data_IF_703336373085
#
_entry.id   IF_703336373085
#
_cell.length_a   1.000
_cell.length_b   1.000
_cell.length_c   1.000
_cell.angle_alpha   90.00
_cell.angle_beta   90.00
_cell.angle_gamma   90.00
#
_symmetry.space_group_name_H-M   'P 1'
#
loop_
_entity.id
_entity.type
_entity.pdbx_description
1 polymer ?
#
# COMPACT_ATOMS: atom_id res chain seq x y z
N UNK A 1 -74.19 -0.43 51.02
CA UNK A 1 -72.76 -0.53 50.83
C UNK A 1 -71.93 0.42 50.68
N UNK A 2 -71.01 0.21 51.39
CA UNK A 2 -69.96 1.46 51.96
C UNK A 2 -68.96 1.44 51.09
N UNK A 3 -68.44 2.55 49.72
CA UNK A 3 -67.13 2.37 49.41
C UNK A 3 -65.90 2.97 49.93
N UNK A 4 -64.96 2.79 50.44
CA UNK A 4 -64.02 3.14 51.28
C UNK A 4 -62.74 3.45 50.18
N UNK A 5 -61.33 4.36 50.52
CA UNK A 5 -60.75 4.57 49.38
C UNK A 5 -59.23 3.84 49.92
N UNK A 6 -58.62 3.04 49.23
CA UNK A 6 -57.43 2.22 49.64
C UNK A 6 -56.49 3.20 49.71
N UNK A 7 -55.46 3.06 51.17
CA UNK A 7 -54.82 3.78 51.55
C UNK A 7 -53.58 3.98 50.75
N UNK A 8 -53.27 2.86 49.95
CA UNK A 8 -51.81 2.76 49.20
C UNK A 8 -52.50 3.13 48.12
N UNK A 9 -53.34 2.61 46.75
CA UNK A 9 -53.52 2.78 45.31
C UNK A 9 -54.50 3.91 45.15
N UNK A 10 -55.68 4.54 46.47
CA UNK A 10 -56.37 5.36 46.27
C UNK A 10 -57.94 5.16 45.44
N UNK A 11 -57.83 3.99 44.84
CA UNK A 11 -58.95 3.56 44.47
C UNK A 11 -60.00 2.92 45.45
N UNK A 12 -61.29 3.37 44.98
CA UNK A 12 -62.69 2.41 45.78
C UNK A 12 -62.46 1.24 45.87
N UNK A 13 -62.67 0.63 47.25
CA UNK A 13 -63.27 -0.62 47.30
C UNK A 13 -64.07 -0.66 48.67
N UNK A 14 -64.57 -1.81 48.63
CA UNK A 14 -65.76 -2.22 49.03
C UNK A 14 -65.44 -2.58 50.42
N UNK A 15 -66.19 -2.27 51.77
CA UNK A 15 -65.73 -2.55 52.73
C UNK A 15 -65.89 -4.00 54.03
N UNK A 16 -66.57 -4.95 52.38
CA UNK A 16 -66.45 -6.37 53.00
C UNK A 16 -65.39 -7.20 52.32
N UNK A 17 -64.47 -6.43 51.32
CA UNK A 17 -63.35 -7.10 50.59
C UNK A 17 -62.09 -7.16 51.42
N UNK A 18 -61.57 -8.78 51.93
CA UNK A 18 -60.39 -9.28 52.67
C UNK A 18 -59.14 -8.32 52.07
N UNK A 19 -59.04 -7.54 50.93
CA UNK A 19 -57.99 -6.86 50.56
C UNK A 19 -58.27 -6.51 49.67
N UNK A 20 -57.45 -5.33 49.07
CA UNK A 20 -58.12 -4.48 47.75
C UNK A 20 -57.88 -5.05 46.52
N UNK A 21 -58.63 -5.29 45.60
CA UNK A 21 -58.81 -5.68 44.60
C UNK A 21 -57.65 -5.57 43.68
N UNK A 22 -57.27 -4.02 43.75
CA UNK A 22 -56.53 -3.23 42.53
C UNK A 22 -55.08 -3.57 43.14
N UNK A 23 -54.49 -3.46 43.89
CA UNK A 23 -52.93 -3.11 44.64
C UNK A 23 -52.35 -4.92 46.00
N UNK A 24 -53.72 -5.58 46.33
CA UNK A 24 -53.52 -6.98 47.24
C UNK A 24 -53.40 -6.44 48.49
N UNK A 25 -53.08 -4.81 49.19
CA UNK A 25 -53.56 -4.14 50.70
C UNK A 25 -54.16 -5.27 51.70
N UNK A 26 -54.19 -5.69 52.91
CA UNK A 26 -55.23 -5.73 53.08
C UNK A 26 -55.63 -5.17 54.07
N UNK A 27 -57.44 -5.15 54.41
CA UNK A 27 -57.89 -4.63 54.87
C UNK A 27 -57.65 -4.07 56.69
N UNK A 28 -56.80 -5.05 57.02
CA UNK A 28 -56.74 -4.74 58.52
C UNK A 28 -55.66 -3.37 58.50
N UNK A 29 -54.78 -2.74 57.58
CA UNK A 29 -53.94 -1.77 57.75
C UNK A 29 -54.87 -0.74 56.89
N UNK A 30 -56.31 -0.72 56.58
CA UNK A 30 -56.74 0.41 56.08
C UNK A 30 -58.20 0.88 57.32
N UNK A 31 -58.16 -0.30 58.35
CA UNK A 31 -59.16 0.37 59.34
C UNK A 31 -58.49 0.52 60.22
N UNK A 32 -56.60 0.36 60.55
CA UNK A 32 -56.45 0.95 61.83
C UNK A 32 -56.15 2.53 61.81
N UNK A 33 -56.06 3.15 60.69
CA UNK A 33 -55.95 4.59 60.60
C UNK A 33 -57.18 5.05 60.82
N UNK A 34 -58.72 4.51 61.11
CA UNK A 34 -59.61 5.08 61.28
C UNK A 34 -60.44 5.26 62.57
N UNK A 35 -60.15 4.76 63.43
CA UNK A 35 -59.83 4.30 64.66
C UNK A 35 -59.30 5.27 65.92
N UNK A 36 -58.47 6.11 65.56
CA UNK A 36 -57.88 6.87 67.08
C UNK A 36 -58.94 8.45 66.91
N UNK A 37 -60.11 8.34 67.24
CA UNK A 37 -60.53 10.07 67.09
C UNK A 37 -61.98 9.79 68.08
N UNK A 38 -61.92 9.45 69.46
CA UNK A 38 -62.54 10.16 70.22
C UNK A 38 -62.56 9.48 71.70
N UNK A 39 -62.22 9.90 72.67
CA UNK A 39 -63.43 10.52 74.15
C UNK A 39 -63.11 9.80 75.28
N UNK A 40 -63.22 9.91 76.44
CA UNK A 40 -63.56 11.02 77.13
C UNK A 40 -62.43 10.96 78.84
N UNK A 41 -61.63 11.22 79.30
CA UNK A 41 -61.62 12.38 80.34
C UNK A 41 -62.12 11.75 81.71
N UNK A 42 -61.38 12.01 82.62
CA UNK A 42 -61.77 12.61 83.98
C UNK A 42 -61.10 13.79 84.42
N UNK A 43 -61.23 14.98 85.19
CA UNK A 43 -60.44 16.02 85.05
C UNK A 43 -59.56 16.71 86.60
N UNK A 44 -58.90 17.94 86.60
CA UNK A 44 -58.46 18.63 87.16
C UNK A 44 -57.13 19.45 87.39
N UNK A 45 -56.57 20.32 88.19
CA UNK A 45 -57.17 21.62 87.38
C UNK A 45 -56.31 22.91 85.71
N UNK A 46 -56.53 22.90 84.85
CA UNK A 46 -56.24 24.22 83.74
C UNK A 46 -56.16 25.75 84.26
N UNK A 47 -55.68 26.41 84.26
CA UNK A 47 -55.76 27.83 84.58
C UNK A 47 -56.16 28.34 83.29
N UNK A 48 -57.24 29.15 83.19
CA UNK A 48 -58.08 29.59 81.99
C UNK A 48 -56.33 30.81 81.46
N UNK A 49 -56.93 30.57 79.84
CA UNK A 49 -55.51 31.64 79.12
C UNK A 49 -56.97 32.41 78.38
N UNK A 50 -56.65 33.78 78.84
CA UNK A 50 -57.62 35.16 78.01
C UNK A 50 -57.34 35.03 76.37
N UNK A 51 -58.91 35.56 75.90
CA UNK A 51 -59.26 35.22 74.82
C UNK A 51 -58.12 37.05 74.14
N UNK A 52 -57.10 36.32 73.28
CA UNK A 52 -56.28 37.45 72.36
C UNK A 52 -57.11 37.81 71.45
N UNK A 53 -56.67 39.33 71.90
CA UNK A 53 -57.85 40.64 70.96
C UNK A 53 -57.12 40.25 69.32
N UNK A 54 -57.82 41.54 68.80
CA UNK A 54 -57.74 41.58 67.04
C UNK A 54 -56.09 42.16 66.92
N UNK A 55 -55.56 42.67 67.79
CA UNK A 55 -53.92 43.05 67.40
C UNK A 55 -52.92 42.42 67.73
N UNK A 56 -53.43 41.37 68.87
CA UNK A 56 -52.43 40.32 69.40
C UNK A 56 -51.87 39.46 68.48
N UNK A 57 -53.27 39.05 67.42
CA UNK A 57 -53.56 37.87 66.16
C UNK A 57 -52.47 38.64 65.33
N UNK A 58 -52.50 40.14 64.71
CA UNK A 58 -51.54 40.35 63.86
C UNK A 58 -50.07 40.58 63.67
N UNK A 59 -49.53 40.94 65.08
CA UNK A 59 -48.38 41.29 65.83
C UNK A 59 -47.35 39.36 65.77
N UNK A 60 -48.61 38.41 66.38
CA UNK A 60 -48.37 36.95 66.10
C UNK A 60 -48.01 36.60 64.71
N UNK A 61 -48.63 36.69 63.54
CA UNK A 61 -48.55 36.50 62.45
C UNK A 61 -47.43 37.15 61.67
N UNK A 62 -47.33 38.61 62.33
CA UNK A 62 -46.15 39.44 61.46
C UNK A 62 -44.54 38.58 61.97
N UNK A 63 -44.59 37.83 63.65
CA UNK A 63 -43.61 37.21 64.22
C UNK A 63 -42.89 35.90 63.22
N UNK A 64 -44.36 34.99 63.13
CA UNK A 64 -44.24 34.00 62.43
C UNK A 64 -43.79 34.28 60.98
N UNK A 65 -44.29 35.59 60.34
CA UNK A 65 -43.85 35.47 58.59
C UNK A 65 -42.31 36.09 58.74
N UNK A 66 -41.82 37.26 59.59
CA UNK A 66 -40.71 37.01 59.93
C UNK A 66 -39.68 35.92 60.09
N UNK A 67 -40.24 35.24 60.97
CA UNK A 67 -38.84 34.02 61.16
C UNK A 67 -38.88 33.07 60.20
N UNK A 68 -40.05 32.89 59.80
CA UNK A 68 -40.19 32.15 57.80
C UNK A 68 -39.70 33.00 57.06
N UNK A 69 -39.61 33.69 56.91
CA UNK A 69 -38.62 34.38 56.22
C UNK A 69 -37.12 34.60 56.14
N UNK A 70 -36.74 34.29 57.33
CA UNK A 70 -35.40 34.60 57.58
C UNK A 70 -34.92 32.82 57.59
N UNK A 71 -35.61 32.49 57.76
CA UNK A 71 -35.61 30.69 57.75
C UNK A 71 -35.40 30.39 56.28
N UNK A 72 -36.50 31.12 55.08
CA UNK A 72 -35.92 30.47 53.96
C UNK A 72 -35.05 31.33 53.20
N UNK A 73 -34.27 32.54 53.93
CA UNK A 73 -33.56 33.55 53.18
C UNK A 73 -32.23 32.63 53.69
N UNK A 74 -31.88 32.09 54.82
CA UNK A 74 -31.12 30.84 55.14
C UNK A 74 -30.52 30.26 54.46
N UNK A 75 -32.41 29.15 54.10
CA UNK A 75 -32.21 28.03 53.27
C UNK A 75 -31.32 28.38 52.05
N UNK A 76 -32.23 29.39 51.23
CA UNK A 76 -31.60 30.40 50.50
C UNK A 76 -29.41 30.39 50.13
N UNK A 77 -29.66 31.20 51.16
CA UNK A 77 -27.80 31.18 51.46
C UNK A 77 -27.24 29.99 51.66
N UNK A 78 -27.91 28.97 52.35
CA UNK A 78 -27.04 27.86 52.56
C UNK A 78 -27.20 26.74 51.19
N UNK A 79 -28.14 27.28 50.36
CA UNK A 79 -28.20 26.32 48.83
C UNK A 79 -26.97 27.36 48.04
N UNK A 80 -27.54 28.17 47.85
CA UNK A 80 -26.51 29.27 47.40
C UNK A 80 -25.37 29.14 47.10
N UNK A 81 -24.73 28.93 48.68
CA UNK A 81 -22.93 28.97 48.60
C UNK A 81 -22.78 27.66 49.21
N UNK A 82 -23.54 26.98 49.59
CA UNK A 82 -23.10 25.20 49.86
C UNK A 82 -22.88 24.58 48.67
N UNK A 83 -24.42 24.58 47.54
CA UNK A 83 -24.60 23.87 46.23
C UNK A 83 -24.32 24.95 45.29
N UNK A 84 -24.69 26.07 44.90
CA UNK A 84 -24.64 26.38 43.33
C UNK A 84 -23.50 27.22 43.48
N UNK A 85 -22.66 27.74 44.30
CA UNK A 85 -21.18 28.46 44.29
C UNK A 85 -20.32 26.99 43.43
N UNK A 86 -20.38 26.17 44.62
CA UNK A 86 -19.13 25.31 44.49
C UNK A 86 -19.07 24.46 42.70
N UNK A 87 -20.78 24.48 42.70
CA UNK A 87 -20.89 23.57 41.60
C UNK A 87 -20.54 24.41 40.01
N UNK A 88 -21.16 25.86 40.21
CA UNK A 88 -20.99 26.45 39.24
C UNK A 88 -19.47 26.71 38.94
N UNK A 89 -18.76 26.70 39.95
CA UNK A 89 -17.48 26.73 39.75
C UNK A 89 -16.69 25.44 39.33
N UNK A 90 -16.95 24.05 39.83
CA UNK A 90 -16.88 23.16 39.25
C UNK A 90 -16.90 22.83 37.53
N UNK A 91 -17.66 23.31 37.41
CA UNK A 91 -18.42 23.08 35.41
C UNK A 91 -17.94 23.74 35.48
N UNK A 92 -17.34 25.37 35.39
CA UNK A 92 -16.15 26.13 34.56
C UNK A 92 -15.16 25.63 34.41
N UNK A 93 -14.24 24.43 35.75
CA UNK A 93 -13.24 24.20 35.50
C UNK A 93 -13.33 22.85 34.48
N UNK A 94 -14.42 22.13 34.84
CA UNK A 94 -14.81 21.43 33.87
C UNK A 94 -14.67 22.01 32.29
N UNK A 95 -15.46 23.03 31.95
CA UNK A 95 -15.35 23.33 30.61
C UNK A 95 -14.30 23.87 30.19
N UNK A 96 -13.01 24.45 30.82
CA UNK A 96 -11.56 24.64 30.25
C UNK A 96 -10.87 23.10 30.53
N UNK A 97 -11.35 22.22 31.05
CA UNK A 97 -10.00 20.90 30.82
C UNK A 97 -11.19 20.53 29.57
N UNK A 98 -12.53 20.83 29.06
CA UNK A 98 -12.92 20.17 28.10
C UNK A 98 -12.53 20.71 26.56
N UNK A 99 -12.36 22.30 26.99
CA UNK A 99 -11.47 22.77 25.91
C UNK A 99 -10.32 22.79 25.65
N UNK A 100 -9.66 22.28 26.79
CA UNK A 100 -8.00 22.12 26.69
C UNK A 100 -8.00 20.27 25.92
N UNK A 101 -9.21 19.45 26.53
CA UNK A 101 -8.93 18.08 25.50
C UNK A 101 -9.22 18.26 24.35
N UNK A 102 -10.15 18.83 23.64
CA UNK A 102 -10.52 19.25 22.40
C UNK A 102 -9.12 19.70 21.40
N UNK A 103 -8.52 20.55 22.37
CA UNK A 103 -7.17 21.00 21.66
C UNK A 103 -6.18 20.18 21.07
N UNK A 104 -6.41 19.33 22.54
CA UNK A 104 -5.00 18.04 22.01
C UNK A 104 -5.60 17.47 21.62
N UNK A 105 -7.03 17.01 21.30
CA UNK A 105 -7.54 16.32 19.80
C UNK A 105 -7.27 16.66 18.10
N UNK A 106 -7.10 18.15 18.39
CA UNK A 106 -6.79 19.23 17.51
C UNK A 106 -5.26 18.64 16.92
N UNK A 107 -4.46 19.02 18.10
CA UNK A 107 -3.14 19.18 17.74
C UNK A 107 -2.49 17.50 17.49
N UNK A 108 -3.54 16.56 18.24
CA UNK A 108 -2.95 15.09 17.81
C UNK A 108 -3.27 14.69 16.48
N UNK A 109 -4.99 14.93 15.75
CA UNK A 109 -5.21 14.96 14.61
C UNK A 109 -4.24 16.20 13.18
N UNK A 110 -3.55 16.94 13.58
CA UNK A 110 -2.55 17.55 12.64
C UNK A 110 -0.95 17.01 12.73
N UNK A 111 -1.10 16.48 13.79
CA UNK A 111 0.42 15.64 14.13
C UNK A 111 -0.02 14.14 13.13
N UNK A 112 -0.82 13.54 13.24
CA UNK A 112 -1.57 12.49 12.47
C UNK A 112 -1.15 12.88 11.37
N UNK A 113 -1.53 13.95 10.86
CA UNK A 113 -2.09 14.15 9.39
C UNK A 113 -0.67 14.28 8.69
N UNK A 114 0.38 14.69 9.07
CA UNK A 114 2.09 15.43 9.38
C UNK A 114 2.66 13.77 8.99
N UNK A 115 2.34 12.67 9.39
CA UNK A 115 2.89 11.61 9.75
C UNK A 115 2.34 10.86 8.83
N UNK A 116 0.89 10.85 8.38
CA UNK A 116 0.28 10.12 7.56
C UNK A 116 0.90 10.30 6.11
N UNK A 117 1.05 11.84 6.34
CA UNK A 117 1.14 12.53 4.82
C UNK A 117 3.03 11.36 4.01
N UNK A 118 3.84 11.86 4.95
CA UNK A 118 4.95 11.08 4.73
C UNK A 118 5.01 9.70 4.77
N UNK A 119 4.10 9.04 5.86
CA UNK A 119 3.95 7.41 5.48
C UNK A 119 3.72 6.93 4.63
N UNK A 120 2.62 7.79 3.52
CA UNK A 120 1.90 7.22 2.13
C UNK A 120 2.75 8.10 1.38
N UNK A 121 3.90 8.78 1.09
CA UNK A 121 5.03 8.64 0.15
C UNK A 121 6.17 7.85 0.09
N UNK A 122 6.03 7.06 1.16
CA UNK A 122 6.69 5.86 1.68
C UNK A 122 6.04 4.85 1.21
N UNK A 123 4.63 4.63 0.81
CA UNK A 123 4.15 3.44 0.68
C UNK A 123 3.87 3.48 -0.65
N UNK A 124 3.82 4.90 -1.69
CA UNK A 124 4.10 4.98 -2.31
C UNK A 124 5.06 5.11 -3.06
N UNK A 125 6.25 5.13 -2.88
CA UNK A 125 7.59 5.10 -3.51
C UNK A 125 7.83 3.50 -3.44
N UNK A 126 7.77 2.86 -2.20
CA UNK A 126 7.89 1.36 -2.37
C UNK A 126 6.97 0.68 -2.91
N UNK A 127 5.93 1.03 -3.23
CA UNK A 127 4.87 0.06 -4.42
C UNK A 127 5.48 0.23 -5.53
N UNK A 128 6.27 1.63 -6.27
CA UNK A 128 6.19 2.06 -7.30
C UNK A 128 7.89 1.26 -7.50
N UNK A 129 8.46 0.89 -6.61
CA UNK A 129 9.64 0.19 -6.80
C UNK A 129 9.29 -1.17 -7.00
N UNK A 130 8.67 -1.45 -6.02
CA UNK A 130 8.44 -3.08 -5.99
C UNK A 130 7.29 -3.30 -7.64
N UNK A 131 6.71 -2.70 -7.93
CA UNK A 131 5.99 -2.81 -9.38
C UNK A 131 6.79 -3.05 -10.72
N UNK A 132 8.15 -1.93 -10.22
CA UNK A 132 9.84 -2.06 -11.59
C UNK A 132 9.94 -3.51 -11.44
N UNK A 133 10.27 -3.77 -10.00
CA UNK A 133 11.11 -5.39 -9.59
C UNK A 133 10.15 -6.19 -10.35
N UNK A 134 8.98 -6.27 -9.80
CA UNK A 134 7.62 -7.29 -10.89
C UNK A 134 7.82 -7.36 -12.18
N UNK A 135 7.84 -6.52 -13.14
CA UNK A 135 8.19 -6.30 -14.44
C UNK A 135 9.17 -6.85 -15.16
N UNK A 136 10.33 -6.71 -14.16
CA UNK A 136 11.63 -6.91 -14.44
C UNK A 136 12.19 -8.54 -14.15
N UNK A 137 11.48 -8.94 -12.95
CA UNK A 137 11.20 -10.24 -13.16
C UNK A 137 10.81 -11.08 -13.69
N UNK A 138 9.22 -10.84 -14.43
CA UNK A 138 8.73 -11.40 -15.40
C UNK A 138 9.67 -11.74 -16.52
N UNK A 139 10.26 -10.37 -17.01
CA UNK A 139 11.69 -10.56 -18.05
C UNK A 139 12.44 -11.92 -17.41
N UNK A 140 13.21 -11.81 -16.93
CA UNK A 140 14.08 -12.88 -16.40
C UNK A 140 13.37 -14.39 -16.55
N UNK A 141 11.90 -14.14 -15.92
CA UNK A 141 11.31 -15.70 -15.72
C UNK A 141 10.35 -15.83 -17.52
N UNK A 142 10.70 -15.12 -18.31
CA UNK A 142 10.13 -15.88 -19.20
C UNK A 142 10.78 -16.98 -19.97
N UNK A 143 11.96 -17.50 -19.71
CA UNK A 143 12.79 -19.01 -20.26
C UNK A 143 13.29 -18.77 -21.45
N UNK A 144 13.60 -17.49 -21.96
CA UNK A 144 14.15 -17.30 -23.38
C UNK A 144 15.54 -17.25 -23.26
N UNK A 145 16.48 -17.52 -24.06
CA UNK A 145 17.90 -17.90 -23.39
C UNK A 145 18.55 -16.19 -24.20
N UNK A 146 18.87 -15.48 -23.28
CA UNK A 146 19.57 -14.23 -24.15
C UNK A 146 20.58 -14.48 -24.70
N UNK A 147 21.21 -13.69 -25.72
CA UNK A 147 22.25 -13.42 -26.38
C UNK A 147 23.39 -13.19 -26.05
N UNK A 148 23.10 -11.78 -25.13
CA UNK A 148 24.32 -11.40 -23.85
C UNK A 148 24.29 -12.35 -22.49
N UNK A 149 24.40 -13.66 -22.35
CA UNK A 149 23.99 -14.52 -21.23
C UNK A 149 24.65 -13.31 -19.85
N UNK A 150 25.46 -12.34 -19.64
CA UNK A 150 25.45 -11.63 -18.60
C UNK A 150 24.61 -10.25 -17.92
N UNK A 151 23.58 -10.24 -19.24
CA UNK A 151 22.23 -9.18 -19.27
C UNK A 151 21.69 -9.47 -18.42
N UNK A 152 21.05 -10.93 -18.11
CA UNK A 152 20.19 -11.52 -17.13
C UNK A 152 20.79 -11.82 -15.99
N UNK A 153 21.79 -11.81 -15.34
CA UNK A 153 22.77 -11.85 -14.23
C UNK A 153 23.30 -10.66 -13.93
N UNK A 154 23.53 -9.65 -14.30
CA UNK A 154 23.53 -8.50 -14.18
C UNK A 154 21.71 -7.86 -13.31
N UNK A 155 20.84 -7.94 -14.44
CA UNK A 155 19.44 -7.37 -13.86
C UNK A 155 19.51 -8.68 -12.57
N UNK A 156 19.46 -9.52 -12.91
CA UNK A 156 19.03 -10.28 -11.61
C UNK A 156 20.06 -10.05 -10.01
N UNK A 157 20.97 -9.73 -10.26
CA UNK A 157 21.75 -8.92 -9.32
C UNK A 157 21.30 -7.33 -8.70
N UNK A 158 20.97 -6.81 -9.95
CA UNK A 158 20.03 -5.32 -9.81
C UNK A 158 18.65 -5.57 -8.56
N UNK A 159 17.75 -6.30 -9.41
CA UNK A 159 16.96 -6.54 -8.43
C UNK A 159 16.78 -7.22 -7.06
N UNK A 160 18.10 -8.18 -6.91
CA UNK A 160 18.27 -8.57 -5.65
C UNK A 160 18.84 -7.53 -4.78
N UNK A 161 19.68 -6.48 -4.98
CA UNK A 161 19.78 -5.39 -4.43
C UNK A 161 19.04 -4.42 -4.32
N UNK A 162 18.13 -4.53 -5.45
CA UNK A 162 16.84 -3.36 -4.99
C UNK A 162 15.57 -3.84 -4.16
N UNK A 163 15.75 -4.97 -4.21
CA UNK A 163 14.85 -5.47 -3.00
C UNK A 163 15.15 -5.65 -1.33
N UNK A 164 16.31 -5.35 -1.49
CA UNK A 164 17.09 -5.18 -0.30
C UNK A 164 16.95 -3.45 0.24
N UNK A 165 16.59 -2.35 -0.83
CA UNK A 165 16.56 -0.90 -0.56
C UNK A 165 15.56 -0.41 0.22
N UNK A 166 14.46 -1.72 -0.46
CA UNK A 166 12.94 -1.12 -0.27
C UNK A 166 12.82 -0.62 1.71
N UNK A 167 12.30 0.14 2.17
CA UNK A 167 12.36 0.01 3.29
C UNK A 167 11.04 -0.37 4.62
N UNK A 168 10.81 -0.05 5.69
CA UNK A 168 9.77 -1.03 5.82
C UNK A 168 8.52 -0.39 5.69
N UNK A 169 7.62 -0.89 5.83
CA UNK A 169 6.35 -0.06 5.28
C UNK A 169 5.88 0.93 6.67
N UNK A 170 5.41 1.94 6.64
CA UNK A 170 4.73 2.31 8.37
C UNK A 170 3.33 2.02 7.90
N UNK A 171 3.08 1.71 9.48
CA UNK A 171 1.84 2.02 9.92
C UNK A 171 0.79 3.49 9.13
N UNK A 172 -0.62 3.22 9.03
CA UNK A 172 -1.29 4.74 8.97
C UNK A 172 -2.00 5.53 10.02
N UNK A 173 -1.56 5.70 10.64
CA UNK A 173 -2.91 6.53 12.23
C UNK A 173 -3.98 7.11 12.19
N UNK A 174 -4.89 6.48 12.71
CA UNK A 174 -6.37 6.96 12.82
C UNK A 174 -6.70 8.42 13.67
N UNK A 175 -7.83 9.06 12.74
CA UNK A 175 -8.05 10.15 13.77
C UNK A 175 -8.52 10.01 14.48
N UNK A 176 -8.72 10.60 15.85
CA UNK A 176 -9.60 10.77 16.80
C UNK A 176 -10.97 11.83 16.69
N UNK A 177 -11.66 11.53 17.07
CA UNK A 177 -13.30 12.04 17.29
C UNK A 177 -12.97 13.31 18.78
N UNK A 178 -13.09 14.58 18.38
CA UNK A 178 -13.82 15.34 19.25
C UNK A 178 -14.68 15.53 20.39
N UNK A 179 -14.64 15.47 21.44
CA UNK A 179 -15.37 15.19 22.28
C UNK A 179 -17.15 16.27 22.06
N UNK A 180 -18.63 15.88 22.18
CA UNK A 180 -19.47 17.38 22.17
C UNK A 180 -19.60 17.01 23.42
N UNK A 181 -19.87 18.41 24.07
CA UNK A 181 -20.74 19.35 25.50
C UNK A 181 -21.79 18.36 25.80
N UNK A 182 -21.87 17.86 27.06
CA UNK A 182 -22.82 17.05 27.84
C UNK A 182 -22.99 17.93 28.56
N UNK A 183 -24.25 19.00 28.04
CA UNK A 183 -25.17 20.01 28.93
C UNK A 183 -25.78 19.83 30.10
N UNK A 184 -26.16 18.13 30.06
CA UNK A 184 -26.61 17.85 31.15
C UNK A 184 -26.06 17.78 32.65
N UNK A 185 -24.67 18.10 32.50
CA UNK A 185 -23.75 18.02 33.50
C UNK A 185 -23.30 18.94 33.98
N UNK A 186 -24.08 20.22 34.26
CA UNK A 186 -24.15 21.71 34.38
C UNK A 186 -25.29 21.67 35.62
N UNK A 187 -25.92 20.86 35.70
CA UNK A 187 -27.45 20.11 37.10
C UNK A 187 -26.72 19.37 37.60
N UNK A 188 -25.44 19.02 37.58
CA UNK A 188 -24.88 18.07 38.48
C UNK A 188 -24.52 18.11 40.08
N UNK A 189 -24.55 17.24 40.91
CA UNK A 189 -23.81 17.86 42.15
C UNK A 189 -22.51 18.18 41.37
N UNK A 190 -21.75 18.73 42.46
CA UNK A 190 -20.26 19.68 42.43
C UNK A 190 -19.05 18.45 42.36
N UNK A 191 -19.51 17.26 43.11
CA UNK A 191 -18.25 16.53 43.09
C UNK A 191 -18.69 15.62 42.08
N UNK A 192 -19.80 14.75 41.27
CA UNK A 192 -19.73 14.27 40.05
C UNK A 192 -19.04 15.51 38.93
N UNK A 193 -19.33 17.02 38.81
CA UNK A 193 -18.66 17.39 37.71
C UNK A 193 -17.47 17.10 37.99
N UNK A 194 -16.93 17.07 39.11
CA UNK A 194 -15.30 16.79 39.26
C UNK A 194 -14.72 15.12 39.15
N UNK A 195 -15.38 14.74 39.14
CA UNK A 195 -14.99 12.80 39.12
C UNK A 195 -15.07 13.46 37.75
N UNK A 196 -16.25 13.53 36.31
CA UNK A 196 -15.82 13.94 35.24
C UNK A 196 -14.69 14.34 34.64
N UNK A 197 -14.38 15.96 35.27
CA UNK A 197 -13.36 16.60 35.03
C UNK A 197 -12.06 15.82 35.42
N UNK A 198 -11.56 14.79 36.16
CA UNK A 198 -10.48 14.58 36.56
C UNK A 198 -10.22 13.22 35.76
N UNK A 199 -11.53 12.38 35.12
CA UNK A 199 -11.45 11.11 34.37
C UNK A 199 -11.04 12.08 32.79
N UNK A 200 -11.57 13.44 32.68
CA UNK A 200 -11.02 13.74 31.30
C UNK A 200 -10.04 14.10 31.68
N UNK A 201 -8.97 15.06 32.44
CA UNK A 201 -7.88 14.97 32.34
C UNK A 201 -6.93 13.67 32.25
N UNK A 202 -7.27 12.53 32.98
CA UNK A 202 -6.48 11.47 32.51
C UNK A 202 -6.51 11.49 30.97
N UNK A 203 -7.69 11.30 30.49
CA UNK A 203 -7.97 11.03 29.22
C UNK A 203 -7.16 11.77 28.08
N UNK A 204 -6.94 13.56 28.50
CA UNK A 204 -6.09 14.19 28.38
C UNK A 204 -4.71 14.05 27.49
N UNK A 205 -4.44 13.97 29.64
CA UNK A 205 -2.75 13.24 29.43
C UNK A 205 -2.11 12.02 28.20
N UNK A 206 -3.53 11.18 28.35
CA UNK A 206 -3.04 10.03 27.16
C UNK A 206 -2.64 10.05 25.52
N UNK A 207 -3.93 11.49 25.53
CA UNK A 207 -3.81 11.99 24.27
C UNK A 207 -2.11 13.02 23.82
N UNK A 208 -2.05 13.41 24.79
CA UNK A 208 -0.53 14.30 24.86
C UNK A 208 0.47 13.09 24.59
N UNK A 209 0.54 11.93 25.43
CA UNK A 209 1.30 11.37 25.16
C UNK A 209 1.65 10.89 23.43
N UNK A 210 -0.01 10.12 23.19
CA UNK A 210 0.38 9.98 22.09
C UNK A 210 0.46 10.55 20.61
N UNK A 211 0.03 12.08 20.98
CA UNK A 211 0.62 12.72 20.14
C UNK A 211 1.94 12.77 20.21
N UNK A 212 3.23 12.69 21.38
CA UNK A 212 4.77 12.93 21.53
C UNK A 212 4.99 12.03 20.57
N UNK A 213 4.54 10.54 21.06
CA UNK A 213 4.85 9.32 20.26
C UNK A 213 5.01 9.79 18.70
N UNK A 214 3.64 10.02 18.16
CA UNK A 214 3.19 9.62 16.74
C UNK A 214 4.46 11.13 16.22
N UNK A 215 4.94 12.21 17.07
CA UNK A 215 5.69 12.99 16.35
C UNK A 215 7.02 12.84 16.32
N UNK A 216 7.47 12.08 17.26
CA UNK A 216 8.53 11.08 17.72
C UNK A 216 9.24 10.18 16.46
N UNK A 217 8.13 9.64 15.56
CA UNK A 217 8.14 8.57 14.83
C UNK A 217 7.86 9.38 13.79
N UNK A 218 7.17 10.38 13.28
CA UNK A 218 6.87 11.16 12.13
C UNK A 218 8.56 11.93 11.92
N UNK A 219 9.14 12.68 12.81
CA UNK A 219 10.29 12.84 12.47
C UNK A 219 11.62 11.83 12.23
N UNK A 220 11.42 10.93 12.70
CA UNK A 220 12.57 9.39 12.39
C UNK A 220 11.80 8.97 10.61
N UNK A 221 10.57 9.05 10.17
CA UNK A 221 10.35 8.84 8.61
C UNK A 221 11.32 9.48 7.76
N UNK A 222 11.98 9.05 6.69
CA UNK A 222 12.77 9.73 6.01
C UNK A 222 11.98 8.88 4.41
N UNK A 223 11.52 9.88 3.58
CA UNK A 223 11.32 9.39 2.28
C UNK A 223 12.12 8.65 1.66
N UNK A 224 12.45 7.77 1.09
CA UNK A 224 13.33 6.96 0.26
C UNK A 224 13.03 7.30 -1.34
N UNK A 225 14.35 7.42 -1.89
CA UNK A 225 14.25 8.30 -3.67
C UNK A 225 14.75 7.09 -3.78
N UNK A 226 14.09 6.32 -5.03
CA UNK A 226 14.28 5.08 -5.89
C UNK A 226 14.48 5.58 -7.20
N UNK A 227 14.40 6.67 -7.42
CA UNK A 227 14.66 7.26 -8.59
C UNK A 227 15.89 6.95 -9.71
N UNK A 228 17.08 6.63 -9.00
CA UNK A 228 18.37 6.09 -9.90
C UNK A 228 18.36 4.65 -9.75
N UNK A 229 17.67 3.96 -8.81
CA UNK A 229 17.35 2.71 -8.68
C UNK A 229 16.61 2.28 -9.83
N UNK A 230 14.99 2.47 -10.24
CA UNK A 230 14.60 2.45 -11.27
C UNK A 230 14.95 2.96 -12.90
N UNK A 231 15.66 3.38 -13.12
CA UNK A 231 16.44 3.99 -14.00
C UNK A 231 17.21 3.13 -14.36
N UNK A 232 18.41 2.45 -13.41
CA UNK A 232 18.83 1.59 -13.60
C UNK A 232 18.19 -0.07 -13.96
N UNK A 233 17.83 -0.43 -13.28
CA UNK A 233 16.48 -1.29 -13.43
C UNK A 233 16.27 -1.25 -15.31
N UNK A 234 14.86 0.10 -15.31
CA UNK A 234 15.14 0.02 -16.64
C UNK A 234 15.87 0.10 -17.97
N UNK A 235 16.97 0.39 -17.32
CA UNK A 235 18.73 0.35 -18.54
C UNK A 235 18.78 -1.05 -18.91
N UNK A 236 18.63 -1.95 -17.83
CA UNK A 236 19.27 -3.14 -17.64
C UNK A 236 18.05 -4.14 -18.43
N UNK A 237 17.08 -3.59 -17.94
CA UNK A 237 15.77 -4.40 -18.92
C UNK A 237 15.65 -4.60 -20.35
N UNK A 238 16.07 -2.91 -21.08
CA UNK A 238 16.37 -2.80 -22.39
C UNK A 238 17.48 -3.39 -22.81
N UNK A 239 18.37 -3.46 -22.07
CA UNK A 239 19.26 -4.13 -22.37
C UNK A 239 19.03 -6.21 -22.85
N UNK A 240 18.68 -6.35 -21.51
CA UNK A 240 18.12 -8.03 -21.67
C UNK A 240 16.94 -8.26 -22.79
N UNK A 241 16.02 -7.02 -23.23
CA UNK A 241 15.13 -7.52 -23.99
C UNK A 241 15.64 -7.46 -25.57
N UNK A 242 16.42 -6.06 -25.44
CA UNK A 242 17.37 -6.35 -27.00
C UNK A 242 18.23 -7.67 -26.78
N UNK A 243 18.94 -8.68 -26.11
CA UNK A 243 19.85 -9.26 -25.83
C UNK A 243 18.80 -10.62 -26.44
N UNK A 244 17.31 -11.03 -26.29
CA UNK A 244 16.67 -11.97 -26.13
C UNK A 244 16.10 -11.83 -28.15
N UNK A 245 16.20 -10.20 -28.77
CA UNK A 245 15.56 -10.19 -29.65
C UNK A 245 16.62 -10.40 -30.73
N UNK A 246 17.53 -10.42 -30.39
CA UNK A 246 18.49 -10.65 -31.04
C UNK A 246 19.27 -11.91 -30.84
N UNK A 247 18.97 -12.65 -29.98
CA UNK A 247 19.42 -14.43 -29.75
C UNK A 247 18.30 -14.82 -30.79
N UNK A 248 16.71 -14.29 -30.60
CA UNK A 248 15.88 -14.93 -31.78
C UNK A 248 16.14 -14.67 -33.36
N UNK A 249 16.56 -13.37 -34.02
CA UNK A 249 17.09 -13.16 -34.84
C UNK A 249 18.26 -14.22 -35.81
N UNK A 250 19.15 -14.38 -34.72
CA UNK A 250 19.88 -15.49 -35.17
C UNK A 250 19.85 -16.83 -35.00
N UNK A 251 18.84 -17.25 -34.45
CA UNK A 251 18.31 -18.70 -34.58
C UNK A 251 17.44 -19.33 -35.84
N UNK A 252 17.77 -19.88 -36.45
CA UNK A 252 17.32 -20.89 -38.02
C UNK A 252 16.26 -19.33 -38.31
N UNK A 253 17.16 -17.68 -38.97
CA UNK A 253 16.77 -16.94 -39.74
C UNK A 253 16.30 -17.61 -40.97
N UNK A 254 15.72 -16.55 -41.80
CA UNK A 254 14.85 -17.06 -42.88
C UNK A 254 16.23 -16.65 -43.74
N UNK A 255 16.16 -16.93 -44.95
CA UNK A 255 17.36 -16.43 -46.56
C UNK A 255 17.24 -15.02 -46.81
N UNK A 256 15.89 -14.43 -46.50
CA UNK A 256 15.40 -13.48 -47.24
C UNK A 256 16.03 -12.40 -46.09
N UNK A 257 15.93 -12.61 -44.78
CA UNK A 257 16.26 -12.38 -43.59
C UNK A 257 18.26 -11.39 -43.62
N UNK A 258 18.32 -12.81 -43.88
CA UNK A 258 20.40 -12.76 -44.12
C UNK A 258 20.73 -11.92 -44.87
N UNK A 259 19.99 -12.13 -46.49
CA UNK A 259 19.83 -11.63 -47.11
C UNK A 259 20.22 -9.57 -47.36
N UNK A 260 18.60 -9.29 -46.33
CA UNK A 260 18.41 -8.09 -46.10
C UNK A 260 19.30 -7.58 -45.15
N UNK A 261 20.61 -8.18 -44.20
CA UNK A 261 20.99 -7.50 -43.28
C UNK A 261 22.41 -7.66 -43.92
N UNK A 262 22.87 -8.66 -45.02
CA UNK A 262 24.45 -8.87 -45.24
C UNK A 262 23.93 -7.87 -46.48
N UNK A 263 23.16 -7.54 -47.50
CA UNK A 263 23.41 -6.02 -48.63
C UNK A 263 24.43 -5.17 -47.87
N UNK A 264 23.79 -4.75 -47.19
CA UNK A 264 23.92 -3.46 -46.61
C UNK A 264 26.02 -3.38 -46.11
N UNK A 265 26.29 -4.32 -46.02
CA UNK A 265 28.29 -4.73 -45.97
C UNK A 265 28.93 -3.88 -46.59
N UNK A 266 29.38 -3.00 -46.11
CA UNK A 266 30.27 -2.32 -47.47
C UNK A 266 31.47 -3.38 -48.17
N UNK A 267 31.52 -4.26 -47.41
CA UNK A 267 32.86 -5.33 -48.51
C UNK A 267 31.96 -6.60 -48.95
N UNK A 268 30.56 -6.38 -48.98
CA UNK A 268 29.70 -7.47 -49.92
C UNK A 268 29.35 -7.10 -51.02
N UNK A 269 29.82 -7.65 -52.59
CA UNK A 269 29.24 -6.91 -53.09
C UNK A 269 27.93 -8.13 -54.54
N UNK A 270 28.44 -9.11 -55.23
CA UNK A 270 27.54 -9.79 -55.34
C UNK A 270 26.95 -11.14 -54.50
N UNK A 271 25.71 -11.31 -54.33
CA UNK A 271 25.39 -12.42 -53.43
C UNK A 271 24.18 -13.13 -54.33
N UNK A 272 24.48 -14.23 -53.98
CA UNK A 272 23.97 -15.59 -54.46
C UNK A 272 23.55 -16.41 -53.54
N UNK A 273 22.30 -17.33 -53.76
CA UNK A 273 21.69 -18.17 -53.02
C UNK A 273 22.06 -19.63 -53.97
N UNK A 274 22.03 -20.66 -52.66
CA UNK A 274 22.88 -22.08 -53.45
C UNK A 274 20.70 -22.19 -53.71
N UNK A 275 20.97 -23.73 -54.62
CA UNK A 275 19.32 -23.65 -54.50
C UNK A 275 19.57 -25.38 -54.31
N UNK A 276 18.36 -26.34 -54.32
CA UNK A 276 18.72 -27.91 -54.16
C UNK A 276 19.81 -28.56 -55.43
N UNK A 277 19.72 -27.99 -57.25
CA UNK A 277 19.66 -28.43 -57.83
C UNK A 277 21.53 -27.74 -58.11
N UNK A 278 21.96 -26.59 -57.62
CA UNK A 278 23.17 -26.01 -58.02
C UNK A 278 23.98 -25.93 -56.51
N UNK A 279 23.56 -26.82 -55.03
CA UNK A 279 24.39 -26.74 -53.72
C UNK A 279 25.40 -27.38 -53.96
N UNK A 280 26.64 -26.81 -53.96
CA UNK A 280 28.10 -27.83 -53.74
C UNK A 280 28.21 -28.96 -53.29
N UNK A 281 27.68 -29.05 -51.84
CA UNK A 281 27.58 -29.91 -51.00
C UNK A 281 26.36 -30.86 -51.16
N UNK A 282 25.45 -30.06 -51.67
CA UNK A 282 23.78 -31.07 -52.03
C UNK A 282 23.34 -31.66 -50.74
N UNK A 283 23.78 -30.66 -49.54
CA UNK A 283 22.88 -30.70 -47.94
C UNK A 283 21.99 -29.70 -47.92
N UNK A 284 21.39 -29.05 -48.98
CA UNK A 284 20.73 -27.50 -48.96
C UNK A 284 19.07 -28.77 -48.57
N UNK A 285 18.52 -28.20 -47.51
CA UNK A 285 16.94 -28.95 -47.13
C UNK A 285 17.40 -30.42 -46.53
N UNK A 286 18.06 -30.57 -46.39
CA UNK A 286 18.16 -32.49 -46.21
C UNK A 286 18.12 -32.14 -44.65
N UNK A 287 18.12 -33.70 -44.21
CA UNK A 287 18.30 -33.83 -42.61
C UNK A 287 19.48 -33.80 -42.42
N UNK A 288 19.54 -33.10 -41.02
CA UNK A 288 21.44 -32.87 -40.57
C UNK A 288 21.85 -31.59 -41.78
N UNK A 289 21.31 -31.16 -42.53
CA UNK A 289 21.79 -30.13 -43.90
C UNK A 289 21.75 -29.05 -43.00
N UNK A 290 22.22 -27.84 -44.27
CA UNK A 290 21.79 -26.46 -43.85
C UNK A 290 20.27 -26.00 -44.63
N UNK A 291 19.35 -25.05 -44.26
CA UNK A 291 18.26 -24.66 -44.43
C UNK A 291 18.38 -23.50 -45.40
N UNK A 292 19.59 -23.09 -45.91
CA UNK A 292 20.01 -21.84 -46.54
C UNK A 292 21.53 -21.94 -46.58
N UNK A 293 21.94 -21.51 -47.82
CA UNK A 293 23.15 -21.39 -48.19
C UNK A 293 23.54 -20.34 -49.22
N UNK A 294 24.19 -18.88 -48.31
CA UNK A 294 24.12 -17.60 -49.15
C UNK A 294 26.55 -17.69 -49.34
N UNK A 295 26.28 -17.03 -51.00
CA UNK A 295 27.37 -17.02 -51.46
C UNK A 295 27.55 -15.55 -51.41
N UNK A 296 28.82 -15.15 -51.57
CA UNK A 296 28.94 -13.50 -51.97
C UNK A 296 30.64 -13.30 -52.33
N UNK A 297 30.86 -12.37 -53.30
CA UNK A 297 31.67 -11.85 -53.76
C UNK A 297 32.51 -10.51 -52.76
N UNK A 298 33.84 -10.37 -52.25
CA UNK A 298 34.33 -9.22 -51.77
C UNK A 298 35.27 -8.36 -52.69
N UNK A 299 34.62 -6.67 -52.29
CA UNK A 299 35.80 -6.01 -53.28
C UNK A 299 37.05 -6.21 -52.68
N UNK A 300 37.47 -6.67 -51.98
CA UNK A 300 38.31 -7.14 -50.69
C UNK A 300 39.67 -8.30 -51.48
N UNK A 301 38.97 -8.33 -52.53
CA UNK A 301 39.56 -9.51 -53.19
C UNK A 301 39.50 -9.47 -54.83
N UNK A 302 38.99 -8.07 -55.36
CA UNK A 302 38.92 -7.73 -56.16
C UNK A 302 37.77 -8.97 -57.22
N UNK A 303 36.96 -9.30 -56.75
CA UNK A 303 36.09 -10.52 -57.17
C UNK A 303 35.12 -9.82 -57.49
N UNK A 304 34.48 -8.71 -57.09
CA UNK A 304 33.19 -8.00 -57.17
C UNK A 304 32.42 -8.20 -59.15
N UNK A 305 33.03 -8.92 -59.74
CA UNK A 305 32.63 -8.97 -61.14
C UNK A 305 32.34 -10.69 -61.58
N UNK A 306 32.29 -11.45 -60.35
CA UNK A 306 31.86 -12.75 -60.11
C UNK A 306 30.34 -12.81 -59.59
N UNK A 307 29.42 -13.22 -60.67
CA UNK A 307 28.09 -13.39 -59.67
C UNK A 307 27.29 -14.25 -60.42
N UNK A 308 26.06 -15.01 -60.01
CA UNK A 308 25.24 -15.96 -60.75
C UNK A 308 25.99 -17.50 -60.00
N UNK A 309 25.73 -18.29 -60.61
CA UNK A 309 25.98 -19.77 -60.46
C UNK A 309 27.76 -19.52 -60.39
N UNK A 310 28.48 -18.86 -61.22
CA UNK A 310 29.78 -18.68 -61.01
C UNK A 310 30.43 -18.40 -59.28
N UNK A 311 29.49 -17.94 -59.08
CA UNK A 311 30.13 -17.26 -57.30
C UNK A 311 29.38 -18.50 -56.66
N UNK A 312 28.48 -19.47 -56.82
CA UNK A 312 28.45 -20.57 -56.17
C UNK A 312 29.75 -21.63 -56.69
N UNK A 313 30.42 -21.56 -57.76
CA UNK A 313 31.27 -22.47 -58.02
C UNK A 313 32.62 -21.70 -57.13
N UNK A 314 32.72 -20.32 -56.93
CA UNK A 314 33.87 -19.92 -56.46
C UNK A 314 34.07 -20.26 -55.19
N UNK A 315 32.71 -20.40 -54.33
CA UNK A 315 32.05 -20.82 -52.90
C UNK A 315 33.36 -19.31 -52.23
N UNK A 316 34.01 -19.54 -50.96
CA UNK A 316 34.46 -18.93 -50.18
C UNK A 316 35.96 -18.17 -50.54
N UNK A 317 36.22 -18.54 -51.98
CA UNK A 317 37.69 -18.05 -52.60
C UNK A 317 37.16 -16.41 -53.49
N UNK A 318 35.87 -16.62 -53.56
CA UNK A 318 35.13 -15.22 -54.10
C UNK A 318 35.01 -14.16 -53.27
N UNK A 319 34.37 -14.16 -51.85
CA UNK A 319 34.56 -13.69 -50.62
C UNK A 319 34.55 -14.08 -49.61
N UNK A 320 33.21 -15.17 -49.00
CA UNK A 320 32.75 -16.09 -48.04
C UNK A 320 31.19 -16.59 -48.70
N UNK A 321 30.52 -17.10 -47.39
CA UNK A 321 29.73 -17.86 -47.30
C UNK A 321 29.02 -17.83 -45.90
N UNK A 322 27.73 -17.53 -46.05
CA UNK A 322 27.06 -17.95 -44.65
C UNK A 322 25.78 -19.23 -44.95
N UNK A 323 26.04 -20.14 -43.97
CA UNK A 323 25.53 -21.43 -44.20
C UNK A 323 24.38 -21.50 -42.65
N UNK A 324 23.07 -21.50 -42.75
CA UNK A 324 21.40 -21.11 -41.78
C UNK A 324 21.54 -22.63 -41.66
N UNK A 325 21.17 -23.35 -40.36
CA UNK A 325 20.93 -24.37 -39.94
C UNK A 325 19.94 -24.60 -38.72
N UNK A 326 19.24 -25.51 -39.30
CA UNK A 326 18.11 -25.60 -37.89
C UNK A 326 18.18 -25.62 -36.49
N UNK A 327 19.79 -25.58 -35.86
CA UNK A 327 20.22 -25.97 -34.26
C UNK A 327 21.31 -25.46 -34.44
N UNK A 328 21.79 -24.91 -33.51
CA UNK A 328 22.89 -24.11 -32.85
C UNK A 328 24.11 -25.55 -32.94
N UNK A 329 23.62 -26.77 -32.23
CA UNK A 329 24.49 -27.81 -32.37
C UNK A 329 25.02 -28.27 -34.05
N UNK A 330 24.14 -28.06 -34.98
CA UNK A 330 24.45 -28.48 -36.55
C UNK A 330 25.60 -27.13 -36.75
N UNK A 331 25.15 -26.27 -36.64
CA UNK A 331 26.09 -24.80 -36.87
C UNK A 331 27.40 -25.18 -36.29
N UNK A 332 27.68 -25.69 -34.91
CA UNK A 332 28.77 -25.95 -34.35
C UNK A 332 29.65 -27.32 -35.05
N UNK A 333 29.04 -28.25 -35.13
CA UNK A 333 29.08 -29.41 -35.74
C UNK A 333 29.62 -29.07 -36.92
N UNK A 334 29.01 -28.39 -37.59
CA UNK A 334 29.77 -28.13 -39.44
C UNK A 334 31.22 -27.23 -38.66
N UNK A 335 31.53 -26.13 -38.22
CA UNK A 335 32.41 -24.85 -37.53
C UNK A 335 33.54 -26.29 -37.36
N UNK A 336 33.12 -27.03 -36.47
CA UNK A 336 34.13 -27.91 -35.95
C UNK A 336 34.56 -28.93 -37.30
N UNK A 337 33.82 -29.56 -38.75
CA UNK A 337 34.03 -29.84 -39.62
C UNK A 337 35.21 -28.95 -40.64
N UNK A 338 34.76 -27.83 -40.28
CA UNK A 338 35.59 -26.34 -40.84
C UNK A 338 36.91 -26.61 -40.57
N UNK A 339 37.18 -26.81 -39.18
CA UNK A 339 38.48 -26.47 -38.49
C UNK A 339 39.25 -27.93 -38.84
N UNK A 340 38.74 -29.10 -38.96
CA UNK A 340 39.59 -30.09 -39.77
C UNK A 340 40.25 -29.73 -41.04
N UNK A 341 40.41 -28.99 -41.42
CA UNK A 341 40.84 -28.66 -42.71
C UNK A 341 42.30 -27.10 -42.38
N UNK A 342 41.66 -26.50 -41.91
CA UNK A 342 42.25 -25.51 -41.51
C UNK A 342 43.92 -25.76 -41.52
N UNK A 343 44.42 -24.38 -42.25
CA UNK A 343 46.04 -24.52 -42.97
C UNK A 343 46.33 -25.68 -44.34
N UNK A 344 45.51 -26.22 -44.66
CA UNK A 344 45.58 -26.85 -45.71
C UNK A 344 44.79 -26.84 -46.91
N UNK A 345 45.07 -27.23 -48.19
CA UNK A 345 45.33 -27.34 -49.31
C UNK A 345 43.51 -27.27 -49.57
N UNK A 346 42.73 -27.33 -48.45
CA UNK A 346 40.73 -27.26 -48.47
C UNK A 346 40.56 -26.10 -47.52
N UNK A 347 41.91 -25.24 -47.11
CA UNK A 347 41.53 -24.40 -45.91
C UNK A 347 40.61 -23.11 -46.61
N UNK A 348 39.22 -23.12 -45.79
CA UNK A 348 38.03 -22.24 -46.10
C UNK A 348 38.05 -20.93 -45.93
N UNK A 349 39.35 -20.42 -45.44
CA UNK A 349 39.18 -19.32 -44.65
C UNK A 349 38.45 -19.45 -43.14
N UNK A 350 38.84 -17.98 -42.60
CA UNK A 350 38.40 -17.43 -41.07
C UNK A 350 36.37 -18.31 -41.36
N UNK A 351 36.32 -19.15 -40.24
CA UNK A 351 34.80 -19.39 -40.01
C UNK A 351 34.32 -19.41 -38.78
N UNK A 352 33.57 -19.21 -38.45
CA UNK A 352 32.83 -18.75 -36.60
C UNK A 352 31.19 -18.82 -37.25
N UNK A 353 30.68 -19.15 -35.43
CA UNK A 353 29.02 -19.25 -35.41
C UNK A 353 28.56 -18.61 -34.64
N UNK A 354 27.17 -17.82 -35.10
CA UNK A 354 26.67 -17.03 -34.53
C UNK A 354 25.29 -17.57 -34.50
N UNK A 355 24.57 -17.77 -33.64
CA UNK A 355 23.22 -18.10 -33.44
C UNK A 355 23.26 -19.89 -34.04
N UNK A 356 22.48 -20.28 -35.00
CA UNK A 356 22.39 -21.29 -35.95
C UNK A 356 22.99 -21.22 -37.42
N UNK A 357 23.82 -20.02 -37.31
CA UNK A 357 24.23 -19.45 -38.43
C UNK A 357 26.17 -19.86 -38.64
N UNK A 358 26.64 -20.63 -39.56
CA UNK A 358 27.87 -20.62 -39.95
C UNK A 358 28.53 -19.27 -40.66
N UNK A 359 28.78 -18.41 -40.59
CA UNK A 359 29.60 -17.05 -41.31
C UNK A 359 31.24 -18.05 -41.51
N UNK A 360 31.87 -17.50 -42.71
CA UNK A 360 33.05 -17.77 -43.28
C UNK A 360 33.11 -16.80 -44.49
N UNK A 361 34.68 -16.48 -43.98
CA UNK A 361 35.77 -15.12 -45.30
C UNK A 361 36.88 -15.91 -45.69
N UNK A 362 36.92 -15.80 -46.71
CA UNK A 362 37.91 -16.09 -48.02
C UNK A 362 39.19 -16.21 -47.24
N UNK A 363 40.04 -17.26 -47.29
CA UNK A 363 41.35 -17.44 -46.56
C UNK A 363 42.33 -16.40 -47.36
N UNK A 364 42.20 -16.04 -48.12
CA UNK A 364 42.77 -15.34 -49.82
C UNK A 364 42.56 -13.76 -48.89
N UNK A 365 42.09 -13.44 -47.86
CA UNK A 365 42.34 -12.38 -47.40
C UNK A 365 43.22 -12.53 -46.27
N UNK A 366 44.17 -11.42 -45.55
CA UNK A 366 44.96 -11.59 -44.62
C UNK A 366 44.05 -11.37 -43.52
N UNK A 367 45.04 -12.39 -42.02
CA UNK A 367 44.16 -12.58 -41.12
C UNK A 367 43.30 -10.92 -40.15
N UNK A 368 44.22 -9.94 -39.99
CA UNK A 368 43.02 -8.87 -40.09
C UNK A 368 42.00 -8.24 -40.89
N UNK A 369 41.83 -8.78 -41.95
CA UNK A 369 40.90 -8.51 -42.99
C UNK A 369 39.47 -9.51 -42.83
N UNK A 370 40.65 -10.67 -42.33
CA UNK A 370 38.98 -11.74 -42.30
C UNK A 370 38.77 -11.45 -40.92
N UNK A 371 39.06 -10.50 -39.97
CA UNK A 371 38.63 -10.37 -38.39
C UNK A 371 37.63 -9.81 -38.81
N UNK A 372 38.10 -8.36 -39.23
CA UNK A 372 37.46 -6.89 -39.37
C UNK A 372 35.77 -7.25 -40.47
N UNK A 373 36.44 -8.17 -41.71
CA UNK A 373 34.89 -8.51 -42.16
C UNK A 373 34.38 -9.36 -42.11
N UNK A 374 34.38 -10.36 -40.62
CA UNK A 374 33.90 -11.28 -39.98
C UNK A 374 32.68 -10.70 -39.09
N UNK A 375 33.44 -9.59 -38.45
CA UNK A 375 32.79 -8.63 -37.08
C UNK A 375 32.06 -7.71 -38.06
N UNK A 376 32.18 -7.30 -39.08
CA UNK A 376 31.22 -6.10 -40.11
C UNK A 376 30.09 -6.88 -40.16
N UNK A 377 29.98 -8.60 -40.74
CA UNK A 377 29.04 -9.34 -41.10
C UNK A 377 28.13 -9.49 -39.96
N UNK A 378 28.73 -9.83 -38.72
CA UNK A 378 27.70 -9.81 -37.32
C UNK A 378 27.42 -9.07 -37.05
N UNK A 379 27.87 -7.93 -36.90
CA UNK A 379 27.06 -6.55 -36.50
C UNK A 379 25.64 -6.02 -37.65
N UNK A 380 26.19 -6.71 -38.72
CA UNK A 380 25.04 -6.48 -39.49
C UNK A 380 23.43 -7.59 -39.26
N UNK A 381 23.75 -8.79 -38.59
CA UNK A 381 23.22 -9.79 -38.56
C UNK A 381 22.72 -9.24 -36.88
N UNK A 382 23.21 -8.35 -36.20
CA UNK A 382 22.67 -8.85 -34.76
C UNK A 382 22.12 -6.79 -34.58
N UNK A 383 22.19 -6.26 -35.76
CA UNK A 383 21.72 -5.02 -35.65
C UNK A 383 20.47 -5.31 -35.46
N UNK A 384 19.64 -4.12 -34.66
CA UNK A 384 18.49 -4.22 -34.35
C UNK A 384 16.99 -3.01 -35.00
#
# INVERSE_FOLDING_TARGET
MSMIKCTECGKEISDKATACPHCGCPMTEILSATKENKKEEKVKPIKIKEPITPEQKKKRIFIMSVTAFVLIAAVALTWYFGIKIPQDKAYAEYLVTFDAYNQEIENYNSTVLNYNEKANKIIAANKELTGVIEEAQALIDCGDTPYESETMTTLNNTLKNSRNSICETPNIYEKKTALELDESLNKSLASKISEANESLNVERSEIVSATSEVGEESAGLSVPDYSKIIAEIKDEEELLENSYTIQKQITNPTQDFVLAKINNVENIANVVCATEENDPNGKLGKDGGYTAQIYFSSPLLGTETIAGDKLIDAGTDAGGSIEVYKTVEAAEARNSYLASFDGGIFDSGKHTVIGTMVVRVSTNLTATKQDSFINEIIEALIEL
#
